data_IF_808194279572
#
_entry.id   IF_808194279572
#
_cell.length_a   1.000
_cell.length_b   1.000
_cell.length_c   1.000
_cell.angle_alpha   90.00
_cell.angle_beta   90.00
_cell.angle_gamma   90.00
#
_symmetry.space_group_name_H-M   'P 1'
#
loop_
_entity.id
_entity.type
_entity.pdbx_description
1 polymer ?
#
# COMPACT_ATOMS: atom_id res chain seq x y z
N UNK A 1 -33.37 23.25 31.91
CA UNK A 1 -33.44 23.64 30.77
C UNK A 1 -33.63 24.91 30.46
N UNK A 2 -31.80 24.93 29.63
CA UNK A 2 -31.80 24.86 28.13
C UNK A 2 -31.30 22.81 27.82
N UNK A 3 -32.11 22.49 27.18
CA UNK A 3 -31.15 21.35 26.45
C UNK A 3 -29.94 21.85 25.77
N UNK A 4 -29.43 21.54 25.41
CA UNK A 4 -28.51 21.76 24.11
C UNK A 4 -28.64 20.16 23.18
N UNK A 5 -29.95 20.62 22.15
CA UNK A 5 -29.98 19.49 21.80
C UNK A 5 -28.86 19.34 21.11
N UNK A 6 -27.79 18.26 21.37
CA UNK A 6 -26.66 17.79 20.66
C UNK A 6 -27.48 16.94 19.16
N UNK A 7 -27.26 17.55 17.67
CA UNK A 7 -28.34 17.08 16.85
C UNK A 7 -27.07 15.88 16.57
N UNK A 8 -27.03 14.68 16.76
CA UNK A 8 -26.03 13.83 16.01
C UNK A 8 -26.61 14.59 14.71
N UNK A 9 -25.39 14.74 13.76
CA UNK A 9 -25.22 14.83 12.76
C UNK A 9 -24.48 13.42 12.27
N UNK A 10 -24.95 12.68 11.70
CA UNK A 10 -24.69 11.32 11.34
C UNK A 10 -22.85 11.99 10.32
N UNK A 11 -21.95 11.85 11.10
CA UNK A 11 -20.56 11.52 9.94
C UNK A 11 -19.89 12.84 8.81
N UNK A 12 -19.38 13.58 9.88
CA UNK A 12 -18.83 14.77 8.79
C UNK A 12 -17.23 13.65 9.10
N UNK A 13 -17.37 12.51 8.29
CA UNK A 13 -16.43 11.97 7.87
C UNK A 13 -14.54 12.66 7.11
N UNK A 14 -15.18 13.84 7.72
CA UNK A 14 -13.89 14.76 6.68
C UNK A 14 -13.08 14.96 7.97
N UNK A 15 -12.29 14.19 8.54
CA UNK A 15 -11.25 14.56 9.19
C UNK A 15 -10.55 15.97 8.43
N UNK A 16 -10.14 16.62 9.36
CA UNK A 16 -9.13 18.04 8.44
C UNK A 16 -8.13 17.96 7.95
N UNK A 17 -7.88 17.69 6.79
CA UNK A 17 -6.01 17.20 6.37
C UNK A 17 -5.06 18.09 7.25
N UNK A 18 -4.24 17.82 7.56
CA UNK A 18 -3.16 18.34 8.64
C UNK A 18 -2.21 19.01 7.66
N UNK A 19 -2.89 20.40 7.16
CA UNK A 19 -1.90 20.78 5.97
C UNK A 19 -1.61 22.13 6.55
N UNK A 20 -1.95 22.45 7.92
CA UNK A 20 -0.97 23.62 8.56
C UNK A 20 -0.26 22.83 9.90
N UNK A 21 -0.02 22.01 9.69
CA UNK A 21 1.55 21.34 10.39
C UNK A 21 2.95 21.71 9.84
N UNK A 22 3.06 22.33 8.71
CA UNK A 22 4.26 23.12 8.13
C UNK A 22 4.11 24.12 6.62
N UNK A 23 5.15 24.65 6.74
CA UNK A 23 5.04 25.43 5.71
C UNK A 23 5.27 24.53 4.15
N UNK A 24 4.59 24.28 3.67
CA UNK A 24 4.71 24.04 1.98
C UNK A 24 5.15 24.11 1.12
N UNK A 25 5.86 25.46 1.31
CA UNK A 25 6.72 26.74 0.67
C UNK A 25 7.64 26.84 1.08
N UNK A 26 8.48 26.09 2.41
CA UNK A 26 9.48 26.39 2.80
C UNK A 26 10.63 25.82 2.03
N UNK A 27 11.74 26.70 1.25
CA UNK A 27 13.05 26.42 0.98
C UNK A 27 13.68 25.02 1.06
N UNK A 28 13.45 24.71 2.66
CA UNK A 28 13.77 23.26 2.89
C UNK A 28 13.66 22.72 2.94
N UNK A 29 12.16 22.26 2.86
CA UNK A 29 11.26 21.21 2.81
C UNK A 29 11.35 21.08 0.85
N UNK A 30 11.23 21.83 0.40
CA UNK A 30 11.22 21.70 -1.20
C UNK A 30 13.06 21.21 -1.75
N UNK A 31 13.70 21.41 -0.93
CA UNK A 31 14.99 21.15 -1.37
C UNK A 31 15.26 19.69 -0.95
N UNK A 32 15.00 19.41 0.30
CA UNK A 32 14.70 17.61 0.80
C UNK A 32 13.73 17.01 -0.31
N UNK A 33 12.92 17.47 -1.21
CA UNK A 33 11.95 17.05 -1.72
C UNK A 33 12.59 16.43 -3.30
N UNK A 34 13.80 17.32 -3.37
CA UNK A 34 14.33 17.10 -4.44
C UNK A 34 14.41 15.64 -5.17
N UNK A 35 15.43 14.98 -4.16
CA UNK A 35 15.83 13.30 -4.71
C UNK A 35 14.12 12.79 -5.07
N UNK A 36 13.28 12.98 -4.64
CA UNK A 36 12.01 11.88 -4.49
C UNK A 36 11.26 12.34 -5.85
N UNK A 37 11.95 13.25 -6.90
CA UNK A 37 10.83 13.25 -8.11
C UNK A 37 10.50 12.13 -8.94
N UNK A 38 11.62 11.24 -8.76
CA UNK A 38 11.22 9.32 -9.37
C UNK A 38 10.37 9.22 -9.09
N UNK A 39 9.86 9.49 -7.22
CA UNK A 39 8.88 8.78 -6.74
C UNK A 39 7.14 9.23 -7.44
N UNK A 40 7.43 10.46 -7.73
CA UNK A 40 6.13 11.30 -8.07
C UNK A 40 6.21 10.89 -9.91
N UNK A 41 7.03 10.54 -10.66
CA UNK A 41 7.18 9.93 -12.15
C UNK A 41 6.88 8.21 -11.91
N UNK A 42 6.95 7.60 -11.18
CA UNK A 42 6.65 6.08 -10.90
C UNK A 42 5.16 6.40 -10.42
N UNK A 43 4.60 6.97 -9.50
CA UNK A 43 3.15 7.20 -9.18
C UNK A 43 2.26 7.76 -10.47
N UNK A 44 2.78 8.80 -11.39
CA UNK A 44 2.02 9.74 -12.39
C UNK A 44 1.74 10.55 -11.37
N UNK A 45 1.97 10.92 -10.01
CA UNK A 45 1.27 12.02 -9.14
C UNK A 45 2.22 13.06 -8.97
N UNK A 46 2.05 14.58 -9.01
CA UNK A 46 3.00 15.90 -8.34
C UNK A 46 1.64 16.23 -7.05
N UNK A 47 2.73 15.75 -5.93
CA UNK A 47 2.37 16.41 -5.31
C UNK A 47 2.27 17.90 -4.63
N UNK A 48 1.27 18.34 -4.41
CA UNK A 48 1.06 19.92 -4.08
C UNK A 48 1.77 20.23 -2.59
N UNK A 49 1.61 19.45 -1.71
CA UNK A 49 2.67 19.51 -0.24
C UNK A 49 3.22 18.25 -0.19
N UNK A 50 5.02 18.47 -0.74
CA UNK A 50 5.51 17.53 -0.59
C UNK A 50 5.89 17.12 1.14
N UNK A 51 5.25 17.56 1.90
CA UNK A 51 5.69 17.35 3.28
C UNK A 51 4.81 15.65 3.49
N UNK A 52 3.82 15.30 2.74
CA UNK A 52 3.16 14.23 2.83
C UNK A 52 4.01 13.09 2.50
N UNK A 53 4.67 13.27 1.09
CA UNK A 53 5.82 12.13 1.07
C UNK A 53 7.15 12.21 1.54
N UNK A 54 7.52 13.26 2.33
CA UNK A 54 9.06 13.39 3.00
C UNK A 54 8.25 12.50 4.11
N UNK A 55 6.91 12.34 4.66
CA UNK A 55 6.48 12.19 6.27
C UNK A 55 6.24 10.28 5.76
N UNK A 56 6.27 9.94 4.72
CA UNK A 56 5.74 8.59 4.17
C UNK A 56 7.20 8.38 3.82
N UNK A 57 8.36 8.63 3.71
CA UNK A 57 10.05 8.09 3.60
C UNK A 57 10.88 8.45 4.96
N UNK A 58 10.12 9.20 6.22
CA UNK A 58 10.59 8.97 7.38
C UNK A 58 10.56 8.19 8.63
N UNK A 59 11.06 7.24 8.67
CA UNK A 59 11.31 6.33 9.36
C UNK A 59 11.62 6.42 11.09
N UNK A 60 10.71 6.05 12.05
CA UNK A 60 10.48 6.34 13.55
C UNK A 60 12.22 6.57 13.80
N UNK A 61 12.64 5.69 13.35
CA UNK A 61 14.71 5.53 13.83
C UNK A 61 15.49 7.22 13.39
N UNK A 62 14.63 7.91 12.32
CA UNK A 62 15.53 8.81 12.09
C UNK A 62 15.11 10.16 13.08
N UNK A 63 16.51 10.82 13.78
CA UNK A 63 15.97 11.66 14.61
C UNK A 63 15.20 13.13 14.52
N UNK A 64 14.56 13.57 15.50
CA UNK A 64 13.39 14.39 15.06
C UNK A 64 14.13 15.62 14.63
N UNK A 65 15.60 16.11 15.08
CA UNK A 65 16.09 17.18 15.43
C UNK A 65 16.78 17.73 13.73
N UNK A 66 16.81 16.18 13.34
CA UNK A 66 16.79 16.32 11.74
C UNK A 66 15.81 16.71 11.04
N UNK A 67 14.53 16.51 11.28
CA UNK A 67 13.51 16.22 10.74
C UNK A 67 12.97 17.91 9.94
N UNK A 68 12.55 18.00 9.02
CA UNK A 68 12.31 19.22 8.47
C UNK A 68 10.28 19.50 8.56
N UNK A 69 9.73 17.82 8.69
CA UNK A 69 8.72 18.36 8.86
C UNK A 69 8.45 17.48 10.43
N UNK A 70 7.14 17.63 11.43
CA UNK A 70 6.65 16.97 12.24
C UNK A 70 6.03 15.58 11.85
N UNK A 71 6.93 14.39 11.88
CA UNK A 71 6.03 12.88 11.85
C UNK A 71 6.73 12.12 11.00
N UNK A 72 6.22 10.65 10.56
CA UNK A 72 7.07 10.00 10.43
C UNK A 72 5.97 8.99 9.64
N UNK A 73 6.81 7.65 8.70
CA UNK A 73 5.28 6.80 8.33
C UNK A 73 4.33 6.34 9.09
N UNK A 74 4.28 6.04 10.18
CA UNK A 74 3.38 5.09 11.15
C UNK A 74 2.09 5.71 11.45
N UNK A 75 1.84 6.92 11.51
CA UNK A 75 0.51 7.22 11.28
C UNK A 75 -0.35 7.29 9.68
N UNK A 76 0.54 7.04 9.12
CA UNK A 76 0.52 6.96 7.46
C UNK A 76 0.27 5.69 7.22
N UNK A 77 1.35 5.05 7.61
CA UNK A 77 1.12 3.41 7.33
C UNK A 77 -0.58 2.56 7.17
N UNK A 78 -0.97 3.15 8.76
CA UNK A 78 -2.12 2.32 8.90
C UNK A 78 -3.34 3.08 7.99
N UNK A 79 -3.30 3.98 7.84
CA UNK A 79 -4.71 4.65 7.06
C UNK A 79 -4.04 4.25 5.41
N UNK A 80 -3.05 4.03 4.95
CA UNK A 80 -2.95 3.30 3.97
C UNK A 80 -2.99 2.13 4.13
N UNK A 81 -2.93 1.24 4.62
CA UNK A 81 -3.24 -0.47 4.66
C UNK A 81 -4.59 -0.51 4.85
N UNK A 82 -5.53 0.69 5.48
CA UNK A 82 -7.48 0.36 5.48
C UNK A 82 -7.68 0.71 3.85
N UNK A 83 -6.90 2.26 3.10
CA UNK A 83 -7.44 2.60 1.78
C UNK A 83 -7.17 1.27 0.88
N UNK A 84 -5.46 0.75 1.21
CA UNK A 84 -5.33 -0.58 0.17
C UNK A 84 -6.42 -1.57 0.48
N UNK A 85 -6.67 -2.21 1.34
CA UNK A 85 -7.42 -2.87 2.00
C UNK A 85 -9.20 -2.80 1.59
N UNK A 86 -9.10 -1.91 1.47
CA UNK A 86 -11.30 -1.28 0.65
C UNK A 86 -10.88 -1.03 -0.68
N UNK A 87 -9.57 -0.57 -1.01
CA UNK A 87 -9.76 -0.27 -2.77
C UNK A 87 -9.19 -1.97 -3.22
N UNK A 88 -8.91 -2.81 -3.05
CA UNK A 88 -8.29 -3.82 -3.35
C UNK A 88 -9.57 -4.93 -3.33
N UNK A 89 -10.22 -4.72 -2.18
CA UNK A 89 -11.42 -5.33 -2.08
C UNK A 89 -12.70 -5.06 -2.83
N UNK A 90 -12.94 -3.85 -3.04
CA UNK A 90 -14.04 -3.08 -3.98
C UNK A 90 -13.14 -3.58 -5.96
N UNK A 91 -12.32 -3.64 -6.19
CA UNK A 91 -11.48 -4.37 -7.04
C UNK A 91 -11.92 -6.04 -7.93
N UNK A 92 -11.83 -6.41 -6.56
CA UNK A 92 -11.66 -7.86 -6.48
C UNK A 92 -13.02 -8.57 -6.62
N UNK A 93 -14.37 -7.87 -6.39
CA UNK A 93 -15.41 -7.78 -6.05
C UNK A 93 -15.83 -7.51 -7.51
N UNK A 94 -15.50 -6.67 -7.82
CA UNK A 94 -16.10 -6.16 -9.66
C UNK A 94 -15.62 -6.93 -10.53
N UNK A 95 -14.87 -8.36 -10.56
CA UNK A 95 -13.75 -8.90 -11.66
C UNK A 95 -15.35 -10.02 -12.27
N UNK A 96 -14.92 -10.27 -13.01
CA UNK A 96 -16.28 -10.39 -14.57
C UNK A 96 -16.42 -12.07 -14.30
N UNK A 97 -15.58 -12.71 -13.73
CA UNK A 97 -15.39 -14.05 -13.39
C UNK A 97 -15.85 -14.48 -11.55
N UNK A 98 -17.61 -14.34 -10.94
CA UNK A 98 -17.09 -14.56 -9.74
C UNK A 98 -16.77 -15.58 -9.17
N UNK A 99 -15.90 -14.61 -8.09
CA UNK A 99 -14.98 -15.94 -7.33
C UNK A 99 -15.57 -15.94 -5.77
N UNK A 100 -15.89 -17.64 -5.20
CA UNK A 100 -16.49 -17.61 -4.39
C UNK A 100 -15.18 -16.74 -2.91
N UNK A 101 -16.12 -16.93 -1.91
CA UNK A 101 -15.98 -15.47 -0.86
C UNK A 101 -14.83 -15.92 -0.25
N UNK A 102 -14.59 -17.55 0.00
CA UNK A 102 -13.27 -18.05 0.54
C UNK A 102 -12.29 -17.54 -0.39
N UNK A 103 -12.40 -17.45 -2.05
CA UNK A 103 -11.03 -17.19 -3.18
C UNK A 103 -11.14 -16.10 -3.16
N UNK A 104 -11.73 -14.72 -3.16
CA UNK A 104 -11.71 -13.54 -3.00
C UNK A 104 -10.44 -13.31 -1.67
N UNK A 105 -11.14 -13.30 -0.24
CA UNK A 105 -10.11 -13.47 0.81
C UNK A 105 -9.01 -14.15 0.63
N UNK A 106 -8.57 -15.31 -0.11
CA UNK A 106 -7.08 -15.31 -0.14
C UNK A 106 -6.45 -14.53 -1.17
N UNK A 107 -7.39 -14.31 -2.37
CA UNK A 107 -6.72 -13.58 -3.01
C UNK A 107 -6.33 -12.20 -2.80
N UNK A 108 -6.54 -11.86 -2.11
CA UNK A 108 -6.72 -10.53 -1.29
C UNK A 108 -5.71 -10.03 -0.19
N UNK A 109 -5.27 -11.75 0.08
CA UNK A 109 -4.54 -11.62 1.19
C UNK A 109 -2.84 -11.77 1.02
N UNK A 110 -3.21 -12.49 -0.51
CA UNK A 110 -2.01 -12.47 -1.60
C UNK A 110 -1.55 -11.19 -2.00
N UNK A 111 -2.37 -10.17 -2.21
CA UNK A 111 -2.22 -8.83 -2.68
C UNK A 111 -1.75 -7.96 -1.56
N UNK A 112 -2.62 -8.30 -0.61
CA UNK A 112 -2.31 -7.05 0.50
C UNK A 112 -1.60 -7.88 1.55
N UNK A 113 0.07 -8.11 1.06
CA UNK A 113 0.78 -8.46 1.88
C UNK A 113 2.08 -7.37 2.30
N UNK A 114 2.62 -7.60 3.10
CA UNK A 114 4.00 -6.85 3.08
C UNK A 114 5.18 -7.15 2.17
N UNK A 115 5.24 -8.57 1.70
CA UNK A 115 6.21 -9.08 1.01
C UNK A 115 6.37 -8.11 -0.46
N UNK A 116 4.77 -7.85 -0.85
CA UNK A 116 4.45 -7.67 -2.23
C UNK A 116 4.58 -6.17 -2.15
N UNK A 117 4.64 -5.68 -0.91
CA UNK A 117 4.52 -4.08 -0.69
C UNK A 117 5.75 -4.16 -1.10
N UNK A 118 6.81 -4.50 -0.17
CA UNK A 118 8.26 -4.54 -0.06
C UNK A 118 8.98 -4.32 -1.32
N UNK A 119 8.53 -5.79 -2.08
CA UNK A 119 8.85 -5.72 -3.16
C UNK A 119 8.74 -4.83 -4.58
N UNK A 120 7.78 -3.97 -4.08
CA UNK A 120 7.14 -2.92 -4.93
C UNK A 120 7.93 -1.81 -4.59
N UNK A 121 7.99 -1.65 -3.61
CA UNK A 121 9.66 -0.37 -3.12
C UNK A 121 10.29 -0.29 -3.52
N UNK A 122 10.92 -1.57 -3.95
CA UNK A 122 12.27 -1.89 -4.34
C UNK A 122 12.35 -1.74 -5.65
N UNK A 123 11.64 -2.63 -6.31
CA UNK A 123 11.27 -2.47 -7.78
C UNK A 123 12.04 -1.24 -8.44
N UNK A 124 11.08 -0.32 -7.69
CA UNK A 124 10.50 1.01 -8.38
C UNK A 124 12.07 1.72 -7.61
N UNK A 125 13.37 1.41 -7.20
CA UNK A 125 14.09 2.08 -6.27
C UNK A 125 14.07 2.89 -5.65
N UNK A 126 12.53 2.84 -4.77
CA UNK A 126 12.08 3.91 -3.96
C UNK A 126 12.60 3.31 -2.43
N UNK A 127 13.50 2.49 -2.01
CA UNK A 127 14.27 2.10 -1.30
C UNK A 127 15.01 3.14 -0.80
N UNK A 128 15.79 3.81 -2.01
CA UNK A 128 17.19 4.06 -1.70
C UNK A 128 16.61 5.72 -0.85
N UNK A 129 15.22 5.95 -0.78
CA UNK A 129 15.53 7.34 -0.25
C UNK A 129 14.48 7.59 1.21
N UNK A 130 14.92 6.15 1.59
CA UNK A 130 14.52 5.52 2.86
C UNK A 130 15.16 6.80 3.99
N UNK A 131 14.22 7.62 4.75
CA UNK A 131 15.49 8.72 5.57
C UNK A 131 15.48 7.73 7.03
N UNK A 132 16.57 7.27 7.68
CA UNK A 132 16.67 6.03 8.66
C UNK A 132 18.21 6.84 9.17
N UNK A 133 17.90 5.87 10.34
CA UNK A 133 19.40 6.59 10.86
C UNK A 133 19.57 4.54 11.87
N UNK A 134 19.03 3.40 11.02
CA UNK A 134 19.55 2.26 11.10
C UNK A 134 20.17 1.28 10.83
N UNK A 135 21.25 1.09 11.32
CA UNK A 135 22.45 0.41 10.49
C UNK A 135 21.92 -1.11 9.71
N UNK A 136 20.90 -1.19 10.71
CA UNK A 136 20.64 -2.85 10.87
C UNK A 136 19.27 -2.99 9.64
N UNK A 137 18.54 -1.84 9.94
CA UNK A 137 17.99 -1.62 8.80
C UNK A 137 18.08 -1.59 7.43
N UNK A 138 19.22 -0.48 6.97
CA UNK A 138 19.65 -0.45 5.90
C UNK A 138 20.50 -1.79 5.52
N UNK A 139 20.96 -2.53 6.74
CA UNK A 139 21.81 -3.81 6.05
C UNK A 139 21.05 -4.76 5.57
N UNK A 140 19.85 -4.70 6.29
CA UNK A 140 19.07 -5.63 5.63
C UNK A 140 17.95 -5.16 4.26
N UNK A 141 18.20 -3.71 4.20
CA UNK A 141 17.46 -3.92 2.74
C UNK A 141 18.19 -3.66 1.37
N UNK A 142 19.65 -3.85 1.89
CA UNK A 142 21.27 -4.34 0.53
C UNK A 142 20.89 -5.43 0.79
N UNK A 143 20.58 -6.70 1.94
CA UNK A 143 20.58 -7.79 1.94
C UNK A 143 19.25 -8.60 0.72
N UNK A 144 18.19 -7.76 0.41
CA UNK A 144 16.94 -7.83 -0.13
C UNK A 144 17.46 -7.87 -1.31
N UNK A 145 18.07 -6.14 -1.64
CA UNK A 145 17.77 -5.95 -2.58
C UNK A 145 18.90 -7.00 -3.22
N UNK A 146 19.84 -7.38 -3.11
CA UNK A 146 21.01 -8.38 -3.46
C UNK A 146 19.99 -9.75 -3.74
N UNK A 147 19.43 -10.19 -3.52
CA UNK A 147 18.40 -11.41 -3.16
C UNK A 147 17.41 -11.38 -4.25
N UNK A 148 16.94 -10.75 -4.57
CA UNK A 148 15.89 -9.87 -4.98
C UNK A 148 16.49 -9.71 -6.98
N UNK A 149 17.24 -9.18 -7.28
CA UNK A 149 18.13 -8.85 -8.97
C UNK A 149 17.20 -8.38 -9.30
N UNK A 150 16.93 -8.87 -10.46
CA UNK A 150 16.28 -8.00 -11.84
C UNK A 150 14.90 -8.88 -11.90
N UNK A 151 14.64 -9.88 -11.23
CA UNK A 151 13.92 -10.86 -11.18
C UNK A 151 12.18 -10.06 -11.16
N UNK A 152 11.04 -10.98 -11.41
CA UNK A 152 9.98 -10.53 -10.99
C UNK A 152 9.17 -10.46 -9.35
N UNK A 153 8.02 -10.44 -9.03
CA UNK A 153 8.22 -11.07 -7.77
C UNK A 153 8.65 -12.15 -7.18
N UNK A 154 9.24 -12.24 -6.47
CA UNK A 154 9.82 -13.37 -6.03
C UNK A 154 8.71 -14.69 -4.83
N UNK A 155 7.31 -14.10 -4.49
CA UNK A 155 6.64 -15.12 -4.18
C UNK A 155 7.32 -15.94 -2.67
N UNK A 156 7.47 -16.77 -2.29
CA UNK A 156 7.78 -17.14 -1.10
C UNK A 156 9.76 -18.06 -1.04
N UNK A 157 10.08 -17.46 -2.46
CA UNK A 157 11.73 -17.89 -3.13
C UNK A 157 12.57 -17.28 -2.37
N UNK A 158 12.57 -16.38 -1.86
CA UNK A 158 13.42 -15.28 -1.07
C UNK A 158 13.47 -15.00 0.52
N UNK A 159 14.26 -14.51 1.52
CA UNK A 159 13.31 -13.51 2.70
C UNK A 159 12.45 -12.88 2.26
N UNK A 160 11.65 -12.63 3.41
CA UNK A 160 10.93 -11.20 3.32
C UNK A 160 11.47 -9.82 3.59
N UNK A 161 10.95 -8.93 2.91
CA UNK A 161 11.51 -7.86 3.16
C UNK A 161 11.54 -7.24 4.13
N UNK A 162 12.17 -6.41 4.57
CA UNK A 162 12.34 -5.50 6.05
C UNK A 162 10.75 -4.76 5.72
N UNK A 163 10.09 -4.60 6.86
CA UNK A 163 8.62 -4.55 7.39
C UNK A 163 9.00 -3.07 6.71
N UNK A 164 9.92 -1.83 7.11
CA UNK A 164 9.32 -0.84 7.01
C UNK A 164 9.34 -0.20 5.16
N UNK A 165 10.18 -1.15 4.27
CA UNK A 165 9.45 -0.80 3.25
C UNK A 165 8.58 -1.21 2.42
N UNK A 166 7.51 -1.88 3.27
CA UNK A 166 5.61 -2.06 3.04
C UNK A 166 5.38 -0.72 3.63
N UNK A 167 5.55 -0.36 5.00
CA UNK A 167 5.19 0.11 5.64
C UNK A 167 5.14 1.78 4.76
N UNK A 168 6.74 2.59 3.88
CA UNK A 168 6.60 3.26 2.98
C UNK A 168 5.14 3.18 1.81
N UNK A 169 4.85 2.14 1.34
CA UNK A 169 3.84 1.84 0.01
C UNK A 169 2.73 2.19 0.76
N UNK A 170 2.70 1.79 1.93
CA UNK A 170 1.41 2.58 2.74
C UNK A 170 1.57 3.81 3.04
N UNK A 171 2.37 3.92 3.70
CA UNK A 171 2.44 5.42 4.04
C UNK A 171 2.36 6.57 2.44
N UNK A 172 2.80 6.12 1.73
CA UNK A 172 2.22 7.13 0.13
C UNK A 172 0.99 7.13 0.02
N UNK A 173 0.54 5.36 -0.03
CA UNK A 173 -0.94 5.80 -0.44
C UNK A 173 -1.71 6.71 0.54
N UNK A 174 -0.87 6.90 1.60
CA UNK A 174 -1.77 7.82 2.61
C UNK A 174 -1.40 9.39 2.22
N UNK A 175 -0.34 9.44 1.73
CA UNK A 175 0.75 10.61 1.52
C UNK A 175 -0.17 10.98 0.17
N UNK A 176 -0.29 10.56 -0.96
CA UNK A 176 -1.30 10.93 -1.70
C UNK A 176 -2.74 11.21 -1.66
N UNK A 177 -3.43 10.09 -0.81
CA UNK A 177 -4.74 10.45 -0.61
C UNK A 177 -5.09 11.92 0.27
N UNK A 178 -4.04 12.20 1.42
CA UNK A 178 -4.17 13.32 1.87
C UNK A 178 -4.20 14.90 1.56
N UNK A 179 -2.67 14.68 0.77
CA UNK A 179 -2.76 15.24 -0.54
C UNK A 179 -3.58 16.00 -1.70
N UNK A 180 -4.56 14.79 -2.16
CA UNK A 180 -5.29 14.66 -3.06
C UNK A 180 -6.16 15.26 -2.58
N UNK A 181 -6.60 15.84 -1.14
CA UNK A 181 -8.36 15.96 -0.67
C UNK A 181 -9.02 14.91 -0.31
N UNK A 182 -8.43 13.68 -0.24
CA UNK A 182 -9.35 12.20 0.13
C UNK A 182 -9.68 11.71 -1.07
N UNK A 183 -8.80 11.78 -2.37
CA UNK A 183 -9.06 11.58 -2.93
C UNK A 183 -9.07 10.29 -3.16
N UNK A 184 -10.30 8.47 -3.11
CA UNK A 184 -10.05 7.61 -3.56
C UNK A 184 -9.38 7.25 -5.36
N UNK A 185 -10.00 7.84 -6.02
CA UNK A 185 -9.99 7.51 -6.96
C UNK A 185 -8.40 8.17 -8.09
N UNK A 186 -7.73 9.36 -7.46
CA UNK A 186 -6.67 9.91 -7.76
C UNK A 186 -5.70 8.74 -6.84
N UNK A 187 -5.38 8.01 -5.59
CA UNK A 187 -4.92 6.95 -5.02
C UNK A 187 -5.02 6.12 -6.29
N UNK A 188 -5.93 5.19 -6.75
CA UNK A 188 -6.15 4.18 -7.68
C UNK A 188 -5.70 4.23 -8.63
N UNK A 189 -5.81 5.62 -9.07
CA UNK A 189 -4.60 5.61 -10.33
C UNK A 189 -3.15 5.63 -10.73
N UNK A 190 -2.74 5.95 -9.16
CA UNK A 190 -1.47 6.18 -9.14
C UNK A 190 -1.03 5.32 -8.42
N UNK A 191 -1.81 4.03 -8.22
CA UNK A 191 -0.78 3.03 -7.15
C UNK A 191 -1.68 1.37 -8.36
N UNK A 192 -2.94 1.74 -8.61
CA UNK A 192 -2.95 0.25 -9.34
C UNK A 192 -2.04 -0.30 -10.75
N UNK A 193 -1.43 0.84 -11.33
CA UNK A 193 -0.53 0.38 -12.23
C UNK A 193 0.80 -0.70 -11.53
N UNK A 194 1.45 -0.26 -10.19
CA UNK A 194 1.90 -0.96 -9.67
C UNK A 194 1.41 -2.51 -9.41
N UNK A 195 0.53 -2.57 -8.78
CA UNK A 195 0.19 -3.65 -8.33
C UNK A 195 -0.48 -4.47 -9.47
N UNK A 196 -0.72 -4.22 -10.73
CA UNK A 196 -1.72 -4.81 -11.76
C UNK A 196 -1.26 -6.24 -12.53
N UNK A 197 0.42 -5.87 -12.06
CA UNK A 197 0.80 -7.56 -12.42
C UNK A 197 0.83 -8.71 -12.12
N UNK A 198 0.58 -8.57 -10.26
CA UNK A 198 0.82 -9.38 -9.71
C UNK A 198 -0.79 -9.61 -9.47
N UNK A 199 -1.64 -8.70 -9.40
CA UNK A 199 -3.11 -8.59 -9.79
C UNK A 199 -3.95 -9.66 -10.43
N UNK A 200 -3.23 -9.56 -11.72
CA UNK A 200 -3.34 -9.78 -12.81
C UNK A 200 -3.28 -11.61 -12.63
N UNK A 201 -2.02 -11.94 -12.21
CA UNK A 201 -1.26 -13.27 -11.96
C UNK A 201 -2.54 -13.74 -11.16
N UNK A 202 -2.41 -13.33 -9.69
CA UNK A 202 -3.64 -13.78 -8.78
C UNK A 202 -4.89 -13.94 -9.23
N UNK A 203 -5.41 -13.51 -9.97
CA UNK A 203 -6.82 -13.78 -10.38
C UNK A 203 -6.81 -14.76 -11.17
N UNK A 204 -5.87 -15.02 -12.01
CA UNK A 204 -5.58 -16.27 -12.90
C UNK A 204 -5.28 -17.46 -12.03
N UNK A 205 -4.66 -17.44 -11.33
CA UNK A 205 -3.86 -18.98 -10.12
C UNK A 205 -5.75 -19.32 -9.37
N UNK A 206 -6.22 -17.80 -9.12
CA UNK A 206 -7.34 -18.25 -8.34
C UNK A 206 -8.44 -18.80 -9.15
N UNK A 207 -8.82 -18.16 -10.23
CA UNK A 207 -9.29 -18.91 -11.33
C UNK A 207 -9.42 -20.13 -11.72
N UNK A 208 -8.51 -20.73 -12.12
CA UNK A 208 -7.85 -21.98 -12.51
C UNK A 208 -8.06 -22.84 -11.59
N UNK A 209 -7.75 -23.10 -10.12
CA UNK A 209 -8.04 -23.74 -8.83
C UNK A 209 -9.59 -23.65 -8.87
N UNK A 210 -10.43 -22.53 -9.10
CA UNK A 210 -12.28 -22.75 -9.28
C UNK A 210 -12.52 -23.53 -10.23
N UNK A 211 -12.00 -23.74 -11.05
CA UNK A 211 -12.48 -24.27 -12.43
C UNK A 211 -11.94 -26.12 -11.81
N UNK A 212 -11.09 -26.45 -11.27
CA UNK A 212 -10.60 -27.62 -11.33
C UNK A 212 -11.04 -28.21 -10.08
N UNK A 213 -11.91 -27.57 -9.30
CA UNK A 213 -12.71 -28.13 -8.33
C UNK A 213 -14.16 -28.23 -9.39
N UNK A 214 -15.04 -27.64 -10.10
CA UNK A 214 -15.96 -27.64 -10.86
C UNK A 214 -15.50 -28.87 -11.84
N UNK A 215 -14.26 -29.22 -12.18
CA UNK A 215 -14.64 -30.55 -13.15
C UNK A 215 -14.27 -32.05 -12.55
N UNK A 216 -13.87 -31.82 -11.20
CA UNK A 216 -14.08 -33.33 -10.22
C UNK A 216 -15.35 -33.62 -10.11
N UNK A 217 -15.87 -34.74 -10.83
CA UNK A 217 -17.32 -35.56 -10.00
C UNK A 217 -17.26 -35.87 -9.42
N UNK A 218 -18.25 -35.68 -7.97
CA UNK A 218 -18.32 -36.27 -7.40
C UNK A 218 -18.94 -37.65 -7.80
N UNK A 219 -17.90 -39.12 -8.15
CA UNK A 219 -18.53 -40.71 -8.18
C UNK A 219 -19.27 -40.79 -7.05
N UNK A 220 -19.96 -40.14 -5.82
CA UNK A 220 -20.81 -41.34 -5.68
C UNK A 220 -22.24 -42.05 -6.09
N UNK A 221 -21.68 -42.94 -6.74
CA UNK A 221 -22.15 -44.72 -6.94
C UNK A 221 -22.48 -45.02 -5.83
N UNK A 222 -23.33 -44.90 -5.14
CA UNK A 222 -23.75 -45.85 -3.98
C UNK A 222 -25.10 -46.64 -4.57
N UNK A 223 -24.73 -47.44 -4.66
CA UNK A 223 -25.21 -49.03 -5.53
C UNK A 223 -26.61 -49.04 -4.70
N UNK A 224 -27.66 -49.20 -5.25
CA UNK A 224 -29.42 -49.86 -5.22
C UNK A 224 -28.37 -51.50 -5.17
N UNK A 225 -28.75 -51.88 -3.87
CA UNK A 225 -29.03 -53.21 -3.62
C UNK A 225 -30.00 -53.90 -3.18
N UNK A 226 -31.15 -54.59 -3.53
CA UNK A 226 -32.07 -55.05 -3.47
C UNK A 226 -32.14 -55.71 -1.81
#
# INVERSE_FOLDING_TARGET
MPTSSVSPSFYEWTLPVPRDRWDSQDPKLLAAARPYVHVENVLRYSFRDKGFMLQAFTHESYPESSRIIPGYMRPMDFLGDALLKEMLTVQLYGTINPLTPKALHETRKRLECNRFFGYVVVRNGMHQLIRSHSSQLSERIVQYVRKLGNGGYPGFEIDAPPKPLADIFEALVSAVYLDSDQSKSTVWRSFFPLLRSQFNVELQKTAAIADRKHSSPTNDSESSED
#
